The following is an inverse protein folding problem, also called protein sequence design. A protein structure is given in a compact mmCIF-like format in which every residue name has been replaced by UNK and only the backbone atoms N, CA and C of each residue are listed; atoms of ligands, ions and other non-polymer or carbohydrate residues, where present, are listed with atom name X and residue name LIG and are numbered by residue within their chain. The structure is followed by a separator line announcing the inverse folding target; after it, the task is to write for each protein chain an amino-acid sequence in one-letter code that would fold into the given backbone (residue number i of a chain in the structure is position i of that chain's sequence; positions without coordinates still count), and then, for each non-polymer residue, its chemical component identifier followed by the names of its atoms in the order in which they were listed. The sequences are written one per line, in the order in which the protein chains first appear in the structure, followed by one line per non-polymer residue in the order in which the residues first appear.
data_IF_303685249108
#
_entry.id   IF_303685249108
#
_cell.length_a   1.000
_cell.length_b   1.000
_cell.length_c   1.000
_cell.angle_alpha   90.00
_cell.angle_beta   90.00
_cell.angle_gamma   90.00
#
_symmetry.space_group_name_H-M   'P 1'
#
loop_
_entity.id
_entity.type
_entity.pdbx_description
1 polymer ?
#
# COMPACT_ATOMS: atom_id res chain seq x y z
N UNK A 1 13.98 -20.65 -4.64
CA UNK A 1 13.01 -21.03 -4.05
C UNK A 1 11.98 -20.65 -3.00
N UNK A 2 11.04 -20.33 -3.16
CA UNK A 2 10.23 -20.01 -1.81
C UNK A 2 8.79 -20.74 -1.49
N UNK A 3 8.99 -21.50 -0.10
CA UNK A 3 7.88 -22.05 0.12
C UNK A 3 6.85 -21.45 1.14
N UNK A 4 5.80 -21.47 1.38
CA UNK A 4 4.54 -21.01 1.87
C UNK A 4 3.90 -22.02 2.89
N UNK A 5 3.31 -21.13 3.65
CA UNK A 5 2.53 -21.53 5.01
C UNK A 5 1.13 -21.21 5.34
N UNK A 6 -0.24 -21.80 5.76
CA UNK A 6 -1.00 -21.03 6.09
C UNK A 6 -0.91 -20.74 7.28
N UNK A 7 -1.30 -19.78 8.10
CA UNK A 7 -1.26 -19.18 9.51
C UNK A 7 -2.55 -19.95 10.12
N UNK A 8 -3.03 -19.44 11.13
CA UNK A 8 -4.28 -19.87 12.10
C UNK A 8 -5.15 -19.20 11.69
N UNK A 9 -4.70 -17.10 11.59
CA UNK A 9 -5.60 -16.13 10.94
C UNK A 9 -5.53 -16.37 9.62
N UNK A 10 -5.84 -17.69 8.56
CA UNK A 10 -5.93 -17.87 7.19
C UNK A 10 -4.41 -16.90 6.46
N UNK A 11 -4.23 -16.36 6.99
CA UNK A 11 -2.93 -16.10 6.03
C UNK A 11 -1.83 -16.50 5.35
N UNK A 12 -1.29 -15.73 4.53
CA UNK A 12 -0.11 -17.12 4.01
C UNK A 12 1.41 -16.50 4.29
N UNK A 13 2.15 -17.07 4.87
CA UNK A 13 2.83 -16.80 5.28
C UNK A 13 4.05 -17.22 4.35
N UNK A 14 5.10 -17.20 3.61
CA UNK A 14 6.46 -17.46 2.72
C UNK A 14 7.46 -16.85 3.46
N UNK A 15 8.58 -18.38 3.03
CA UNK A 15 9.75 -18.33 3.68
C UNK A 15 10.86 -18.80 2.50
N UNK A 16 11.69 -17.84 2.56
CA UNK A 16 12.90 -18.35 1.57
C UNK A 16 13.82 -19.18 2.10
N UNK A 17 14.31 -20.17 0.94
CA UNK A 17 14.91 -21.17 1.25
C UNK A 17 16.51 -20.75 1.43
N UNK A 18 16.94 -19.81 1.13
CA UNK A 18 18.25 -19.43 0.56
C UNK A 18 18.57 -18.80 1.85
N UNK A 19 17.82 -17.62 1.81
CA UNK A 19 18.21 -16.87 3.82
C UNK A 19 17.05 -17.02 4.14
N UNK A 20 15.98 -17.93 4.27
CA UNK A 20 15.94 -18.43 5.61
C UNK A 20 14.79 -17.34 5.96
N UNK A 21 14.40 -16.01 5.36
CA UNK A 21 13.47 -15.12 5.85
C UNK A 21 12.11 -15.58 5.56
N UNK A 22 11.35 -14.60 5.97
CA UNK A 22 9.56 -15.38 6.60
C UNK A 22 9.04 -13.51 5.70
N UNK A 23 8.00 -13.51 5.75
CA UNK A 23 7.42 -12.29 5.09
C UNK A 23 5.86 -13.27 4.67
N UNK A 24 5.11 -11.80 4.19
CA UNK A 24 3.48 -12.38 4.03
C UNK A 24 3.67 -11.63 2.80
N UNK A 25 2.46 -11.60 2.29
CA UNK A 25 1.88 -10.70 1.19
C UNK A 25 1.94 -9.19 1.05
N UNK A 26 1.48 -8.78 2.39
CA UNK A 26 1.60 -7.52 3.16
C UNK A 26 2.96 -6.79 3.32
N UNK A 27 3.79 -7.78 3.71
CA UNK A 27 5.70 -7.69 3.60
C UNK A 27 6.01 -6.37 2.42
N UNK A 28 6.64 -5.13 3.29
CA UNK A 28 6.72 -4.01 2.29
C UNK A 28 5.79 -3.29 1.79
N UNK A 29 4.25 -3.48 2.07
CA UNK A 29 3.00 -2.55 1.90
C UNK A 29 2.90 -1.70 2.82
N UNK A 30 1.82 -0.44 2.33
CA UNK A 30 1.49 0.22 3.82
C UNK A 30 0.40 -0.57 4.88
N UNK A 31 0.25 -1.69 4.01
CA UNK A 31 -0.99 -2.63 5.60
C UNK A 31 0.05 -3.79 6.43
N UNK A 32 1.24 -3.55 6.57
CA UNK A 32 1.97 -4.79 7.25
C UNK A 32 1.77 -4.03 8.46
N UNK A 33 1.75 -5.04 9.10
CA UNK A 33 1.38 -4.97 10.56
C UNK A 33 0.18 -5.13 10.98
N UNK A 34 -0.99 -4.31 9.98
CA UNK A 34 -1.75 -3.73 10.36
C UNK A 34 -2.96 -4.93 10.88
N UNK A 35 -3.51 -4.62 12.26
CA UNK A 35 -4.71 -5.59 12.48
C UNK A 35 -5.85 -5.21 11.87
N UNK A 36 -5.88 -4.23 11.46
CA UNK A 36 -7.44 -3.44 11.15
C UNK A 36 -8.30 -4.21 9.97
N UNK A 37 -8.86 -4.41 9.50
CA UNK A 37 -9.94 -5.18 8.27
C UNK A 37 -9.42 -4.16 7.28
N UNK A 38 -8.94 -4.48 6.20
CA UNK A 38 -8.48 -4.02 4.98
C UNK A 38 -9.81 -2.81 4.59
N UNK A 39 -11.02 -3.84 4.01
CA UNK A 39 -11.57 -2.89 3.84
C UNK A 39 -11.83 -1.10 4.82
N UNK A 40 -11.95 -1.34 5.94
CA UNK A 40 -12.04 -0.35 7.12
C UNK A 40 -10.90 1.06 6.14
N UNK A 41 -9.62 0.45 6.40
CA UNK A 41 -8.25 1.03 6.11
C UNK A 41 -8.52 1.56 4.28
N UNK A 42 -9.25 0.50 3.50
CA UNK A 42 -9.59 1.57 2.38
C UNK A 42 -10.29 2.59 2.41
N UNK A 43 -11.84 2.04 3.07
CA UNK A 43 -12.99 3.62 3.26
C UNK A 43 -11.84 4.36 3.92
N UNK A 44 -11.14 4.37 4.82
CA UNK A 44 -10.89 5.27 5.77
C UNK A 44 -9.67 6.25 4.57
N UNK A 45 -9.32 5.95 3.05
CA UNK A 45 -7.94 6.53 2.78
C UNK A 45 -9.19 7.31 1.42
N UNK A 46 -10.23 6.17 1.09
CA UNK A 46 -11.01 7.00 -0.03
C UNK A 46 -11.91 8.15 0.70
N UNK A 47 -12.32 8.17 1.92
CA UNK A 47 -12.34 9.79 2.22
C UNK A 47 -11.61 10.75 2.53
N UNK A 48 -10.15 10.69 3.03
CA UNK A 48 -9.04 11.40 3.17
C UNK A 48 -8.98 11.80 1.68
N UNK A 49 -8.78 11.08 0.80
CA UNK A 49 -8.76 11.18 -0.78
C UNK A 49 -9.80 12.34 -1.60
N UNK A 50 -10.95 12.33 -0.80
CA UNK A 50 -11.95 13.25 -1.11
C UNK A 50 -12.21 14.37 -0.16
N UNK A 51 -11.05 14.75 0.59
CA UNK A 51 -10.91 15.43 1.95
C UNK A 51 -11.96 16.13 3.11
N UNK A 52 -12.39 14.91 3.14
CA UNK A 52 -13.29 14.30 4.16
C UNK A 52 -11.91 14.58 5.73
N UNK A 53 -12.45 15.61 6.57
CA UNK A 53 -11.62 15.46 7.85
C UNK A 53 -11.15 14.48 8.77
N UNK A 54 -9.78 14.18 9.32
CA UNK A 54 -9.62 13.11 10.19
C UNK A 54 -10.61 13.19 11.06
N UNK A 55 -11.57 13.61 11.77
CA UNK A 55 -12.35 13.78 12.67
C UNK A 55 -13.85 12.79 12.37
N UNK A 56 -14.11 13.16 11.04
CA UNK A 56 -15.29 12.28 10.43
C UNK A 56 -14.62 11.22 10.56
N UNK A 57 -13.25 10.54 9.83
CA UNK A 57 -13.00 9.61 9.08
C UNK A 57 -12.60 8.58 10.88
N UNK A 58 -12.70 9.26 11.72
CA UNK A 58 -12.71 8.72 13.54
C UNK A 58 -13.81 8.30 13.91
N UNK A 59 -14.61 9.15 13.47
CA UNK A 59 -16.27 9.23 13.52
C UNK A 59 -17.06 7.99 12.83
N UNK A 60 -16.84 7.65 11.65
CA UNK A 60 -16.73 6.45 10.86
C UNK A 60 -16.22 5.47 10.94
N UNK A 61 -14.90 5.59 11.03
CA UNK A 61 -14.23 4.34 11.74
C UNK A 61 -14.45 3.65 12.94
N UNK A 62 -14.30 4.59 14.03
CA UNK A 62 -14.35 3.92 15.44
C UNK A 62 -13.02 4.07 15.84
N UNK A 63 -11.70 4.58 14.98
CA UNK A 63 -10.63 4.80 15.30
C UNK A 63 -10.12 5.30 15.93
N UNK A 64 -8.84 5.71 16.68
CA UNK A 64 -8.39 6.77 17.60
C UNK A 64 -8.00 7.61 16.16
N UNK A 65 -8.01 8.80 16.36
CA UNK A 65 -7.18 10.03 15.18
C UNK A 65 -5.56 9.37 14.49
N UNK A 66 -5.23 9.00 15.94
CA UNK A 66 -3.34 8.56 15.83
C UNK A 66 -3.22 7.69 15.01
N UNK A 67 -4.18 6.99 15.14
CA UNK A 67 -4.12 4.96 14.44
C UNK A 67 -4.66 5.21 13.12
N UNK A 68 -5.61 6.73 12.17
CA UNK A 68 -6.05 7.07 11.21
C UNK A 68 -4.75 8.02 10.46
N UNK A 69 -4.00 8.95 11.23
CA UNK A 69 -2.83 9.77 10.65
C UNK A 69 -1.72 9.00 10.75
N UNK A 70 -1.25 7.86 11.47
CA UNK A 70 -0.92 6.24 11.19
C UNK A 70 -0.85 5.85 9.93
N UNK A 71 -1.86 5.48 9.16
CA UNK A 71 -2.22 5.25 8.20
C UNK A 71 -1.99 6.07 6.93
N UNK A 72 -2.38 7.40 6.90
CA UNK A 72 -2.43 8.23 6.14
C UNK A 72 -0.69 8.56 5.62
N UNK A 73 0.21 8.51 7.37
CA UNK A 73 1.66 8.73 6.87
C UNK A 73 2.34 7.35 6.51
N UNK A 74 1.79 6.16 6.55
CA UNK A 74 2.19 5.05 5.95
C UNK A 74 1.62 4.94 3.97
N UNK A 75 1.04 5.53 3.62
CA UNK A 75 0.45 5.29 2.79
C UNK A 75 1.39 6.41 1.45
N UNK A 76 1.05 7.43 1.65
CA UNK A 76 1.70 9.23 1.29
C UNK A 76 3.15 8.61 0.53
N UNK A 77 4.01 7.58 1.14
CA UNK A 77 5.03 7.37 0.23
C UNK A 77 4.86 6.67 -0.69
N UNK A 78 4.27 5.55 -0.77
CA UNK A 78 3.59 4.79 -1.68
C UNK A 78 3.15 5.62 -3.01
N UNK A 79 2.45 6.68 -2.99
CA UNK A 79 1.82 7.47 -3.63
C UNK A 79 2.42 8.03 -4.50
N UNK A 80 3.69 8.56 -4.00
CA UNK A 80 4.93 8.63 -4.42
C UNK A 80 5.90 8.34 -5.30
N UNK A 81 6.12 7.02 -5.11
CA UNK A 81 6.73 6.18 -5.68
C UNK A 81 5.94 5.49 -6.71
N UNK A 82 4.64 5.52 -6.34
CA UNK A 82 3.59 5.22 -7.87
C UNK A 82 3.50 6.05 -8.98
N UNK A 83 3.46 7.22 -8.41
CA UNK A 83 3.29 8.57 -8.73
C UNK A 83 4.96 8.51 -10.01
N UNK A 84 5.84 8.54 -9.24
CA UNK A 84 7.16 8.38 -9.95
C UNK A 84 7.12 7.72 -11.10
N UNK A 85 6.99 5.73 -10.42
CA UNK A 85 7.22 5.08 -11.36
C UNK A 85 5.86 5.30 -12.33
N UNK A 86 4.98 5.82 -12.86
CA UNK A 86 3.82 5.78 -13.53
C UNK A 86 4.43 7.38 -14.77
N UNK A 87 4.83 8.26 -14.28
CA UNK A 87 5.86 9.26 -14.71
C UNK A 87 7.00 8.87 -15.56
N UNK A 88 7.81 8.51 -14.86
CA UNK A 88 8.35 7.44 -15.92
C UNK A 88 8.37 6.46 -16.95
N UNK A 89 7.77 5.54 -16.87
CA UNK A 89 7.15 4.87 -17.82
C UNK A 89 6.32 5.93 -18.59
N UNK A 90 6.02 6.59 -18.62
CA UNK A 90 4.92 7.80 -19.40
C UNK A 90 6.46 8.30 -20.49
N UNK A 91 7.37 8.73 -19.22
CA UNK A 91 8.31 9.28 -20.26
C UNK A 91 9.02 8.35 -21.11
N UNK A 92 9.18 7.16 -20.60
CA UNK A 92 9.87 5.92 -22.06
C UNK A 92 8.87 5.84 -22.95
N UNK A 93 7.55 6.06 -22.92
CA UNK A 93 6.36 5.85 -23.88
C UNK A 93 6.79 6.99 -24.81
N UNK A 94 7.25 8.68 -24.24
CA UNK A 94 6.95 9.34 -25.31
C UNK A 94 8.19 9.75 -26.14
N UNK A 95 9.41 9.28 -25.82
CA UNK A 95 10.74 9.23 -26.17
C UNK A 95 10.48 8.07 -27.79
N UNK A 96 9.97 7.30 -27.46
CA UNK A 96 9.39 6.26 -28.53
C UNK A 96 8.77 7.08 -29.69
N UNK A 97 7.54 8.43 -29.50
CA UNK A 97 7.33 9.25 -30.14
C UNK A 97 7.76 10.24 -30.84
N UNK A 98 8.95 10.68 -30.84
CA UNK A 98 9.44 11.83 -30.70
C UNK A 98 10.85 11.32 -31.67
N UNK A 99 11.46 9.47 -31.98
CA UNK A 99 11.90 9.30 -32.65
C UNK A 99 11.39 7.99 -34.24
N UNK A 100 10.20 9.03 -34.36
CA UNK A 100 8.97 8.04 -35.76
C UNK A 100 9.06 9.86 -36.12
N UNK A 101 9.78 10.83 -36.02
CA UNK A 101 9.11 12.27 -36.34
C UNK A 101 10.20 12.80 -36.88
N UNK A 102 11.29 12.37 -37.28
CA UNK A 102 12.70 12.62 -38.49
C UNK A 102 12.99 11.68 -39.41
#
# INVERSE_FOLDING_TARGET
MIRYRHQKNGEQEYKCNRCEARFNRRKGTPLEGLRTPIYVIVMAMAMYMRGVGVGMIVAVTGKQEKTVGQWIRRIVPHCELLIEHELSKRNHSFSSLYLQMD
#
